data_IF_220363694308
#
_entry.id   IF_220363694308
#
_cell.length_a   1.000
_cell.length_b   1.000
_cell.length_c   1.000
_cell.angle_alpha   90.00
_cell.angle_beta   90.00
_cell.angle_gamma   90.00
#
_symmetry.space_group_name_H-M   'P 1'
#
loop_
_entity.id
_entity.type
_entity.pdbx_description
1 polymer ?
#
# COMPACT_ATOMS: atom_id res chain seq x y z
N UNK A 1 -23.92 33.69 -43.78
CA UNK A 1 -23.20 32.80 -43.01
C UNK A 1 -23.17 33.28 -41.32
N UNK A 2 -23.02 32.20 -40.47
CA UNK A 2 -23.40 32.70 -38.79
C UNK A 2 -22.58 31.65 -38.68
N UNK A 3 -21.31 31.57 -37.51
CA UNK A 3 -20.86 30.59 -36.88
C UNK A 3 -21.60 29.70 -35.91
N UNK A 4 -21.85 28.70 -36.43
CA UNK A 4 -22.70 27.66 -35.33
C UNK A 4 -21.28 27.23 -34.41
N UNK A 5 -21.79 27.67 -33.21
CA UNK A 5 -21.21 27.24 -32.14
C UNK A 5 -21.09 25.90 -31.67
N UNK A 6 -20.52 24.76 -31.46
CA UNK A 6 -20.26 23.85 -30.93
C UNK A 6 -19.94 24.17 -29.89
N UNK A 7 -21.23 23.79 -29.26
CA UNK A 7 -21.05 23.33 -27.59
C UNK A 7 -20.96 21.85 -27.51
N UNK A 8 -19.39 22.33 -26.95
CA UNK A 8 -18.89 20.96 -26.42
C UNK A 8 -19.75 20.85 -24.82
N UNK A 9 -20.27 19.80 -25.16
CA UNK A 9 -20.56 18.96 -23.99
C UNK A 9 -19.69 17.92 -23.96
N UNK A 10 -18.62 18.91 -22.22
CA UNK A 10 -18.19 18.15 -21.22
C UNK A 10 -19.17 17.12 -20.57
N UNK A 11 -18.72 16.04 -20.33
CA UNK A 11 -19.44 14.97 -19.42
C UNK A 11 -19.63 15.64 -18.34
N UNK A 12 -20.44 16.07 -16.96
CA UNK A 12 -20.60 16.52 -16.21
C UNK A 12 -19.56 15.75 -15.17
N UNK A 13 -18.51 16.23 -15.08
CA UNK A 13 -17.62 15.52 -13.98
C UNK A 13 -18.98 15.32 -13.04
N UNK A 14 -18.86 14.23 -12.31
CA UNK A 14 -19.44 13.95 -11.12
C UNK A 14 -18.54 14.16 -9.91
N UNK A 15 -19.27 14.95 -8.64
CA UNK A 15 -18.39 15.29 -7.93
C UNK A 15 -18.53 14.19 -6.59
N UNK A 16 -17.86 13.11 -7.22
CA UNK A 16 -17.80 11.79 -6.25
C UNK A 16 -16.55 11.47 -6.27
N UNK A 17 -15.59 12.74 -5.60
CA UNK A 17 -14.60 12.32 -5.16
C UNK A 17 -14.98 10.87 -4.26
N UNK A 18 -14.83 9.79 -4.53
CA UNK A 18 -14.63 8.57 -3.98
C UNK A 18 -13.03 8.46 -3.28
N UNK A 19 -12.86 8.85 -2.33
CA UNK A 19 -11.65 8.58 -1.64
C UNK A 19 -12.02 7.05 -1.27
N UNK A 20 -11.21 5.61 -1.84
CA UNK A 20 -12.08 4.36 -1.70
C UNK A 20 -11.51 4.26 -0.44
N UNK A 21 -11.97 3.99 0.76
CA UNK A 21 -12.10 3.55 1.57
C UNK A 21 -11.24 2.58 2.02
N UNK A 22 -10.21 2.41 2.83
CA UNK A 22 -10.00 1.36 3.08
C UNK A 22 -10.36 -0.04 3.53
N UNK A 23 -10.55 -1.34 3.37
CA UNK A 23 -11.22 -2.48 3.66
C UNK A 23 -11.73 -2.12 5.00
N UNK A 24 -11.20 -1.78 6.19
CA UNK A 24 -11.25 -1.46 7.67
C UNK A 24 -12.06 0.17 7.60
N UNK A 25 -12.83 0.04 7.02
CA UNK A 25 -14.04 1.40 7.10
C UNK A 25 -15.22 1.18 7.16
N UNK A 26 -15.11 0.05 6.40
CA UNK A 26 -16.56 -1.26 5.94
C UNK A 26 -16.52 -2.18 7.54
N UNK A 27 -15.88 -1.83 8.47
CA UNK A 27 -15.59 -2.89 9.74
C UNK A 27 -17.10 -2.80 10.85
N UNK A 28 -17.91 -1.95 10.15
CA UNK A 28 -18.81 -2.09 10.88
C UNK A 28 -20.28 -2.93 11.08
N UNK A 29 -19.84 -4.11 10.40
CA UNK A 29 -21.08 -4.89 9.46
C UNK A 29 -21.14 -6.27 9.77
N UNK A 30 -19.83 -6.90 8.73
CA UNK A 30 -19.62 -7.87 8.37
C UNK A 30 -18.70 -8.73 8.52
N UNK A 31 -17.96 -9.62 8.74
CA UNK A 31 -16.97 -10.57 9.08
C UNK A 31 -17.26 -11.39 7.81
N UNK A 32 -17.76 -11.70 6.92
CA UNK A 32 -17.61 -12.43 6.38
C UNK A 32 -16.84 -11.83 4.68
N UNK A 33 -16.73 -10.28 5.04
CA UNK A 33 -15.99 -9.37 3.89
C UNK A 33 -14.33 -10.15 3.98
N UNK A 34 -13.69 -10.90 4.14
CA UNK A 34 -12.76 -11.07 4.75
C UNK A 34 -11.49 -12.01 3.80
N UNK A 35 -12.28 -12.62 2.76
CA UNK A 35 -11.76 -13.27 2.00
C UNK A 35 -12.14 -13.59 0.28
N UNK A 36 -12.60 -12.72 -0.43
CA UNK A 36 -13.21 -12.67 -1.59
C UNK A 36 -11.36 -13.45 -2.62
N UNK A 37 -11.21 -14.58 -2.41
CA UNK A 37 -10.66 -15.43 -2.88
C UNK A 37 -10.22 -15.29 -4.79
N UNK A 38 -11.15 -15.78 -5.07
CA UNK A 38 -11.43 -15.77 -6.38
C UNK A 38 -11.34 -14.23 -6.85
N UNK A 39 -11.66 -13.16 -6.17
CA UNK A 39 -11.65 -11.84 -7.07
C UNK A 39 -10.01 -11.09 -7.00
N UNK A 40 -9.32 -11.47 -5.36
CA UNK A 40 -7.75 -11.33 -5.38
C UNK A 40 -7.18 -12.36 -6.59
N UNK A 41 -7.44 -13.47 -6.54
CA UNK A 41 -6.39 -14.36 -7.41
C UNK A 41 -6.78 -13.64 -9.05
N UNK A 42 -7.97 -13.30 -9.78
CA UNK A 42 -8.68 -12.68 -10.63
C UNK A 42 -7.86 -11.26 -10.74
N UNK A 43 -7.62 -10.35 -9.68
CA UNK A 43 -6.73 -8.91 -10.12
C UNK A 43 -5.43 -9.26 -9.82
N UNK A 44 -4.98 -10.38 -9.15
CA UNK A 44 -3.17 -10.67 -8.98
C UNK A 44 -2.63 -11.00 -11.24
N UNK A 45 -3.51 -12.18 -11.46
CA UNK A 45 -3.60 -12.46 -12.89
C UNK A 45 -3.49 -11.11 -14.00
N UNK A 46 -4.44 -10.27 -13.82
CA UNK A 46 -4.92 -9.34 -14.21
C UNK A 46 -3.80 -8.24 -14.31
N UNK A 47 -3.21 -7.90 -13.37
CA UNK A 47 -1.86 -7.19 -12.32
C UNK A 47 -0.59 -8.00 -13.41
N UNK A 48 -0.50 -9.50 -13.04
CA UNK A 48 0.55 -10.40 -13.81
C UNK A 48 0.63 -10.19 -15.47
N UNK A 49 -0.37 -10.29 -16.02
CA UNK A 49 -0.50 -9.87 -17.58
C UNK A 49 -0.04 -8.33 -18.22
N UNK A 50 -0.54 -7.31 -17.63
CA UNK A 50 0.10 -6.06 -17.57
C UNK A 50 1.49 -6.15 -17.52
N UNK A 51 2.40 -6.02 -16.34
CA UNK A 51 3.51 -6.56 -15.70
C UNK A 51 4.38 -7.28 -17.29
N UNK A 52 3.70 -8.34 -17.29
CA UNK A 52 4.41 -9.14 -18.05
C UNK A 52 4.55 -8.55 -19.61
N UNK A 53 3.78 -7.89 -20.17
CA UNK A 53 3.46 -7.16 -21.35
C UNK A 53 4.25 -6.08 -21.43
N UNK A 54 4.78 -5.64 -20.50
CA UNK A 54 5.87 -4.48 -20.04
C UNK A 54 7.35 -4.81 -19.85
N UNK A 55 7.64 -6.09 -19.82
CA UNK A 55 8.75 -6.95 -19.69
C UNK A 55 9.11 -6.60 -18.13
N UNK A 56 8.40 -6.41 -17.41
CA UNK A 56 8.95 -6.03 -15.78
C UNK A 56 8.98 -7.17 -14.67
N UNK A 57 9.14 -8.23 -15.19
CA UNK A 57 8.64 -8.91 -14.37
C UNK A 57 9.89 -10.27 -14.20
N UNK A 58 10.86 -9.80 -14.12
CA UNK A 58 11.98 -10.56 -14.49
C UNK A 58 12.62 -10.95 -13.18
N UNK A 59 12.53 -10.61 -11.77
CA UNK A 59 12.50 -10.82 -10.73
C UNK A 59 11.59 -11.77 -9.79
N UNK A 60 10.48 -11.73 -9.78
CA UNK A 60 9.25 -12.38 -9.32
C UNK A 60 8.42 -13.33 -9.94
N UNK A 61 8.31 -14.65 -9.43
CA UNK A 61 6.88 -15.24 -10.02
C UNK A 61 5.92 -14.76 -9.34
N UNK A 62 5.23 -14.06 -10.50
CA UNK A 62 3.83 -13.66 -10.84
C UNK A 62 2.99 -14.51 -10.76
N UNK A 63 2.61 -16.01 -11.36
CA UNK A 63 2.37 -16.81 -11.35
C UNK A 63 1.70 -17.32 -9.77
N UNK A 64 2.14 -17.02 -8.57
CA UNK A 64 2.09 -17.56 -7.59
C UNK A 64 1.69 -16.50 -6.66
N UNK A 65 1.23 -17.14 -5.52
CA UNK A 65 1.06 -16.06 -4.67
C UNK A 65 2.29 -15.90 -3.39
N UNK A 66 2.80 -16.78 -3.18
CA UNK A 66 4.32 -16.27 -2.41
C UNK A 66 5.10 -15.45 -3.78
N UNK A 67 5.51 -15.47 -5.06
CA UNK A 67 5.72 -14.61 -5.80
C UNK A 67 5.69 -12.67 -5.58
N UNK A 68 4.07 -12.93 -5.67
CA UNK A 68 3.85 -11.84 -5.05
C UNK A 68 4.19 -11.37 -3.77
N UNK A 69 4.11 -11.85 -2.98
CA UNK A 69 4.02 -11.64 -1.06
C UNK A 69 5.82 -11.31 -1.12
N UNK A 70 6.69 -12.00 -1.99
CA UNK A 70 7.97 -11.55 -1.88
C UNK A 70 8.58 -9.86 -2.42
N UNK A 71 7.58 -9.87 -3.73
CA UNK A 71 7.33 -8.49 -4.23
C UNK A 71 6.98 -7.35 -3.58
N UNK A 72 6.03 -7.45 -2.90
CA UNK A 72 5.26 -6.50 -1.67
C UNK A 72 6.30 -6.29 -0.74
N UNK A 73 6.77 -7.80 -0.32
CA UNK A 73 7.51 -7.61 1.14
C UNK A 73 9.10 -7.00 0.72
N UNK A 74 9.74 -7.39 -0.81
CA UNK A 74 10.84 -5.90 -0.71
C UNK A 74 10.42 -4.72 -1.33
N UNK A 75 9.23 -4.37 -1.28
CA UNK A 75 9.01 -3.19 -1.61
C UNK A 75 8.35 -2.21 -0.20
N UNK A 76 8.17 -3.46 0.99
CA UNK A 76 7.70 -2.80 2.76
C UNK A 76 9.36 -2.68 2.87
N UNK A 77 10.41 -3.50 2.78
CA UNK A 77 11.93 -3.19 2.96
C UNK A 77 12.32 -1.99 2.22
N UNK A 78 12.21 -1.23 1.35
CA UNK A 78 12.57 -0.49 0.95
C UNK A 78 11.86 0.78 1.35
N UNK A 79 10.42 0.73 1.46
CA UNK A 79 9.70 1.76 2.27
C UNK A 79 10.08 1.79 4.01
N UNK A 80 10.27 0.61 4.56
CA UNK A 80 11.10 0.86 5.91
C UNK A 80 12.37 1.49 6.10
N UNK A 81 13.24 1.19 4.91
CA UNK A 81 14.48 1.46 5.22
C UNK A 81 14.49 3.01 4.70
N UNK A 82 13.83 3.48 3.87
CA UNK A 82 13.42 4.85 2.97
C UNK A 82 13.43 5.80 4.84
N UNK A 83 12.21 5.22 5.20
CA UNK A 83 12.22 5.81 6.81
C UNK A 83 13.03 5.83 8.29
N UNK A 84 13.33 5.07 8.30
CA UNK A 84 14.30 4.63 8.85
C UNK A 84 16.00 5.62 8.70
N UNK A 85 16.27 5.79 7.95
CA UNK A 85 17.31 6.33 7.47
C UNK A 85 17.05 8.30 7.52
N UNK A 86 17.91 8.48 7.50
CA UNK A 86 17.78 10.36 7.51
C UNK A 86 18.22 10.82 6.70
N UNK A 87 18.92 10.11 5.88
CA UNK A 87 19.72 10.76 4.60
C UNK A 87 19.34 10.12 3.07
N UNK A 88 18.26 9.86 3.04
CA UNK A 88 17.62 9.57 1.05
C UNK A 88 17.20 11.02 0.74
N UNK A 89 17.33 11.97 0.21
CA UNK A 89 16.73 12.44 -0.55
C UNK A 89 15.62 12.47 -0.91
N UNK A 90 14.08 13.50 -0.46
CA UNK A 90 12.64 12.95 -0.63
C UNK A 90 12.29 13.23 -2.43
N UNK A 91 13.44 13.32 -2.97
CA UNK A 91 12.81 13.40 -4.78
C UNK A 91 13.49 12.37 -5.38
N UNK A 92 13.95 11.21 -4.42
CA UNK A 92 14.56 10.28 -5.36
C UNK A 92 13.53 8.81 -5.24
N UNK A 93 12.42 9.30 -4.27
CA UNK A 93 11.80 8.00 -4.37
C UNK A 93 10.54 8.40 -4.18
N UNK A 94 9.32 9.62 -4.59
CA UNK A 94 7.97 9.85 -4.36
C UNK A 94 7.27 9.09 -4.66
N UNK A 95 7.94 7.73 -5.11
CA UNK A 95 7.06 6.72 -6.09
C UNK A 95 6.93 5.31 -4.80
N UNK A 96 7.64 5.65 -3.57
CA UNK A 96 7.51 4.79 -2.45
C UNK A 96 6.10 4.58 -1.75
N UNK A 97 6.26 5.63 -1.37
CA UNK A 97 4.85 6.00 -0.81
C UNK A 97 3.61 6.90 -0.85
N UNK A 98 2.93 8.06 -0.85
CA UNK A 98 1.54 8.75 -0.48
C UNK A 98 2.27 9.67 1.06
N UNK A 99 2.01 10.59 0.62
CA UNK A 99 2.04 11.40 1.61
C UNK A 99 0.85 11.00 3.04
N UNK A 100 -0.34 9.90 3.17
CA UNK A 100 -1.01 9.61 3.64
C UNK A 100 -0.55 8.29 4.04
N UNK A 101 0.00 7.76 3.58
CA UNK A 101 0.89 6.55 4.36
C UNK A 101 2.59 7.25 5.13
N UNK A 102 2.99 7.79 4.79
CA UNK A 102 4.05 8.66 5.47
C UNK A 102 3.82 8.95 6.83
N UNK A 103 2.62 10.04 6.80
CA UNK A 103 1.64 10.50 7.68
C UNK A 103 1.26 9.29 9.26
N UNK A 104 0.85 8.19 8.49
CA UNK A 104 0.51 7.22 9.30
C UNK A 104 1.68 6.72 9.84
N UNK A 105 2.31 5.79 9.01
CA UNK A 105 3.57 5.14 9.49
C UNK A 105 4.44 6.46 10.55
N UNK A 106 4.44 7.64 10.40
CA UNK A 106 4.75 8.81 11.55
C UNK A 106 4.27 8.66 12.91
N UNK A 107 2.89 8.62 12.70
CA UNK A 107 2.02 8.42 13.72
C UNK A 107 2.26 6.91 14.80
N UNK A 108 2.77 5.71 13.85
CA UNK A 108 2.58 4.31 14.32
C UNK A 108 3.89 4.49 15.42
N UNK A 109 5.38 5.55 15.22
CA UNK A 109 6.03 5.54 15.94
C UNK A 109 6.19 5.73 17.08
N UNK A 110 6.68 4.84 17.83
CA UNK A 110 6.52 4.97 19.62
C UNK A 110 7.60 6.27 19.82
N UNK A 111 6.77 6.91 21.19
CA UNK A 111 7.70 7.99 21.42
C UNK A 111 8.96 7.59 22.79
N UNK A 112 9.59 8.56 22.97
CA UNK A 112 10.91 8.51 23.99
C UNK A 112 11.80 7.85 23.23
N UNK A 113 11.72 6.86 21.51
CA UNK A 113 13.00 6.34 21.21
C UNK A 113 14.08 7.24 20.67
N UNK A 114 15.15 7.23 20.90
CA UNK A 114 16.47 7.59 20.04
C UNK A 114 16.06 6.97 18.41
N UNK A 115 15.99 5.75 18.49
CA UNK A 115 16.12 5.22 17.31
C UNK A 115 15.31 3.69 16.96
N UNK A 116 14.69 3.69 15.60
CA UNK A 116 13.58 2.93 15.13
C UNK A 116 13.72 2.03 14.13
N UNK A 117 14.30 1.00 14.48
CA UNK A 117 14.73 -0.21 13.40
C UNK A 117 13.25 -1.27 12.68
N UNK A 118 12.84 -1.19 11.55
CA UNK A 118 11.73 -1.72 11.61
C UNK A 118 12.19 -3.30 10.33
N UNK A 119 12.13 -4.00 10.49
CA UNK A 119 12.25 -4.90 9.38
C UNK A 119 11.31 -6.06 9.70
N UNK A 120 10.41 -6.26 8.05
CA UNK A 120 9.32 -6.94 7.92
C UNK A 120 9.91 -7.87 7.60
N UNK A 121 9.19 -9.01 7.95
CA UNK A 121 9.95 -10.43 7.93
C UNK A 121 9.08 -11.48 7.26
N UNK A 122 7.39 -11.16 7.54
CA UNK A 122 6.66 -12.13 6.88
C UNK A 122 5.13 -10.59 5.86
N UNK A 123 4.84 -11.25 5.43
CA UNK A 123 3.78 -10.49 4.64
C UNK A 123 3.02 -11.63 3.50
N UNK A 124 1.61 -11.08 4.08
CA UNK A 124 0.28 -12.00 3.44
C UNK A 124 -1.14 -10.93 2.66
N UNK A 125 -1.27 -11.50 1.45
CA UNK A 125 -2.25 -10.40 0.62
C UNK A 125 -3.43 -10.98 1.19
N UNK A 126 -4.23 -10.12 1.27
CA UNK A 126 -5.61 -10.33 1.86
C UNK A 126 -6.15 -10.03 0.87
N UNK A 127 -6.31 -9.36 0.60
CA UNK A 127 -7.47 -8.82 -0.91
C UNK A 127 -6.40 -7.61 -2.03
N UNK A 128 -6.95 -8.05 -3.27
CA UNK A 128 -6.84 -7.26 -3.83
C UNK A 128 -7.81 -6.61 -4.87
N UNK A 129 -8.19 -5.68 -4.92
CA UNK A 129 -9.32 -4.83 -5.92
C UNK A 129 -9.05 -3.98 -6.84
N UNK A 130 -10.00 -3.15 -7.69
CA UNK A 130 -9.99 -2.16 -8.75
C UNK A 130 -10.33 -0.76 -8.28
N UNK A 131 -9.60 0.29 -8.12
CA UNK A 131 -10.50 1.52 -7.49
C UNK A 131 -9.88 2.96 -8.57
N UNK A 132 -10.77 3.74 -8.95
CA UNK A 132 -10.42 4.82 -9.29
C UNK A 132 -10.74 5.42 -8.28
N UNK A 133 -9.78 6.58 -8.30
CA UNK A 133 -9.48 8.00 -7.39
C UNK A 133 -8.82 8.84 -8.34
N UNK A 134 -9.09 10.37 -8.08
CA UNK A 134 -8.42 11.44 -8.50
C UNK A 134 -8.57 11.12 -9.95
N UNK A 135 -9.79 10.62 -10.96
CA UNK A 135 -9.98 10.05 -12.01
C UNK A 135 -8.77 9.49 -12.97
N UNK A 136 -7.98 8.63 -11.99
CA UNK A 136 -7.16 7.47 -12.18
C UNK A 136 -7.63 5.95 -11.42
N UNK A 137 -7.39 5.04 -12.50
CA UNK A 137 -7.86 3.65 -11.92
C UNK A 137 -6.64 3.09 -11.70
N UNK A 138 -6.61 2.49 -10.33
CA UNK A 138 -5.51 1.59 -9.81
C UNK A 138 -6.43 0.17 -9.19
N UNK A 139 -4.76 -0.70 -9.70
CA UNK A 139 -5.06 -1.96 -8.65
C UNK A 139 -4.29 -1.24 -7.04
N UNK A 140 -5.33 -2.00 -6.30
CA UNK A 140 -5.04 -2.29 -5.11
C UNK A 140 -5.05 -3.18 -4.10
N UNK A 141 -3.59 -3.72 -2.94
CA UNK A 141 -3.36 -5.02 -2.71
C UNK A 141 -3.39 -4.44 -1.03
N UNK A 142 -4.17 -5.43 -0.35
CA UNK A 142 -4.07 -4.97 0.94
C UNK A 142 -3.41 -6.41 1.97
N UNK A 143 -2.70 -5.61 2.16
CA UNK A 143 -0.97 -6.84 3.29
C UNK A 143 -1.53 -6.98 4.72
N UNK A 144 -1.50 -8.27 5.32
CA UNK A 144 -1.19 -8.06 6.51
C UNK A 144 0.55 -8.16 6.37
N UNK A 145 1.35 -7.51 7.21
CA UNK A 145 2.44 -7.33 7.46
C UNK A 145 3.00 -7.65 8.84
N UNK A 146 3.83 -8.92 8.89
CA UNK A 146 4.55 -9.02 10.44
C UNK A 146 5.74 -8.07 10.56
N UNK A 147 6.28 -7.33 10.82
CA UNK A 147 7.80 -6.20 11.51
C UNK A 147 8.38 -6.61 12.57
N UNK A 148 9.53 -6.72 12.97
CA UNK A 148 10.24 -6.78 14.12
C UNK A 148 10.64 -5.63 14.01
N UNK A 149 10.49 -5.00 15.18
CA UNK A 149 10.72 -3.81 15.85
C UNK A 149 11.77 -3.29 16.76
N UNK A 150 13.03 -3.22 16.37
CA UNK A 150 14.06 -3.05 17.57
C UNK A 150 14.12 -1.29 17.97
N UNK A 151 13.90 -1.28 18.88
CA UNK A 151 13.19 0.33 19.50
C UNK A 151 14.53 0.38 20.62
N UNK A 152 15.45 1.51 20.40
CA UNK A 152 16.54 2.11 21.59
C UNK A 152 15.97 3.35 21.86
N UNK A 153 15.90 3.49 23.36
CA UNK A 153 15.15 4.68 24.56
C UNK A 153 16.08 5.86 24.49
N UNK A 154 15.90 6.73 25.05
CA UNK A 154 16.72 8.04 24.76
C UNK A 154 17.72 7.93 26.49
N UNK A 155 16.70 7.71 27.47
CA UNK A 155 17.39 7.81 28.67
C UNK A 155 18.37 6.39 29.20
N UNK A 156 17.94 5.39 28.71
CA UNK A 156 18.39 4.21 29.27
C UNK A 156 19.40 3.44 28.11
N UNK A 157 19.26 3.58 27.10
CA UNK A 157 20.11 2.86 26.13
C UNK A 157 19.70 1.42 26.28
N UNK A 158 18.40 1.11 26.94
CA UNK A 158 17.83 0.13 26.76
C UNK A 158 17.44 -0.65 25.54
N UNK A 159 17.46 -1.41 24.78
CA UNK A 159 17.11 -2.03 23.48
C UNK A 159 15.92 -2.91 24.12
N UNK A 160 14.81 -2.98 22.78
CA UNK A 160 13.38 -3.86 23.37
C UNK A 160 13.06 -4.00 21.44
N UNK A 161 13.16 -5.19 21.71
CA UNK A 161 13.31 -5.69 20.53
C UNK A 161 11.18 -6.50 20.70
N UNK A 162 10.66 -5.82 19.35
CA UNK A 162 9.17 -6.37 19.84
C UNK A 162 8.80 -6.70 18.19
N UNK A 163 7.72 -8.07 18.05
CA UNK A 163 7.31 -7.61 16.67
C UNK A 163 5.18 -7.38 17.20
N UNK A 164 5.26 -6.75 15.35
CA UNK A 164 3.96 -5.88 15.19
C UNK A 164 3.21 -6.36 14.22
N UNK A 165 2.27 -6.26 14.01
CA UNK A 165 1.48 -6.76 12.47
C UNK A 165 0.78 -5.44 12.20
N UNK A 166 0.77 -4.95 11.03
CA UNK A 166 0.24 -3.90 10.14
C UNK A 166 -0.89 -4.28 8.62
N UNK A 167 -1.95 -3.77 8.87
CA UNK A 167 -2.23 -3.74 7.47
C UNK A 167 -1.60 -3.13 6.58
N UNK A 168 -1.19 -3.56 5.27
CA UNK A 168 -0.70 -2.27 4.59
C UNK A 168 -1.28 -2.30 3.15
N UNK A 169 -1.59 -1.34 2.45
CA UNK A 169 -2.51 -0.79 1.37
C UNK A 169 -1.39 -0.56 0.53
N UNK A 170 -0.96 -1.58 -0.82
CA UNK A 170 -0.19 -1.34 -2.19
C UNK A 170 -0.70 -0.62 -3.09
N UNK A 171 -1.03 0.35 -3.97
CA UNK A 171 -1.37 0.35 -4.91
C UNK A 171 -0.29 0.17 -6.29
N UNK A 172 -1.09 0.30 -6.92
CA UNK A 172 -0.15 0.46 -8.78
C UNK A 172 -1.14 0.90 -9.97
N UNK A 173 -0.89 2.06 -10.32
CA UNK A 173 -1.51 3.09 -11.29
C UNK A 173 -1.89 2.40 -12.55
N UNK A 174 -2.80 2.11 -13.32
CA UNK A 174 -3.11 1.91 -14.58
C UNK A 174 -3.12 2.44 -15.60
N UNK A 175 -2.44 3.92 -15.39
CA UNK A 175 -1.56 4.97 -16.56
C UNK A 175 0.06 5.17 -16.03
N UNK A 176 0.68 4.17 -14.77
CA UNK A 176 2.16 4.22 -14.71
C UNK A 176 1.94 2.95 -14.33
N UNK A 177 1.84 1.85 -15.00
CA UNK A 177 2.14 0.33 -14.60
C UNK A 177 3.49 -0.14 -14.20
N UNK A 178 3.57 -0.93 -13.05
CA UNK A 178 5.26 -1.19 -12.41
C UNK A 178 5.57 -0.60 -11.45
N UNK A 179 4.54 0.58 -11.20
CA UNK A 179 5.21 1.53 -9.91
C UNK A 179 3.86 0.98 -8.85
N UNK A 180 4.64 0.73 -7.72
CA UNK A 180 3.79 -0.45 -6.54
C UNK A 180 4.04 1.03 -5.35
N UNK A 181 3.64 1.65 -5.09
CA UNK A 181 3.35 2.25 -3.80
C UNK A 181 2.43 2.51 -2.69
N UNK A 182 3.36 2.88 -1.04
CA UNK A 182 2.30 2.60 -0.34
C UNK A 182 1.38 3.39 0.27
N UNK A 183 -0.06 3.52 0.12
CA UNK A 183 -1.04 4.20 0.11
C UNK A 183 -1.40 4.43 1.47
N UNK A 184 -1.67 3.35 2.23
CA UNK A 184 -2.18 3.46 3.51
C UNK A 184 -1.49 2.45 4.34
N UNK A 185 -1.14 2.69 5.61
CA UNK A 185 -0.74 1.77 6.28
C UNK A 185 -1.39 2.10 8.13
N UNK A 186 -1.88 0.80 8.71
CA UNK A 186 -2.69 1.10 9.90
C UNK A 186 -2.09 -0.49 10.48
N UNK A 187 -2.13 -0.19 12.04
CA UNK A 187 -1.81 -0.97 13.04
C UNK A 187 -3.18 -2.33 13.39
N UNK A 188 -2.46 -3.79 13.15
CA UNK A 188 -3.52 -4.66 13.71
C UNK A 188 -3.79 -4.27 15.30
N UNK A 189 -5.07 -3.96 15.55
CA UNK A 189 -5.68 -4.08 16.75
C UNK A 189 -5.94 -5.27 17.29
N UNK A 190 -5.64 -6.15 17.53
CA UNK A 190 -6.82 -7.49 18.15
C UNK A 190 -7.74 -6.65 18.76
N UNK A 191 -8.65 -7.17 18.66
CA UNK A 191 -10.56 -6.24 19.14
C UNK A 191 -10.25 -6.83 20.27
N UNK A 192 -10.41 -6.00 21.21
CA UNK A 192 -10.48 -6.19 22.71
C UNK A 192 -11.67 -6.96 22.94
N UNK A 193 -11.09 -8.79 22.61
CA UNK A 193 -12.15 -9.48 23.04
C UNK A 193 -11.94 -10.02 24.54
#
# INVERSE_FOLDING_TARGET
>A
GAPTQMRTILPEISKDNHIVDPPWEKDAKDPELFWNKWETIKHLRATARILRRQRLLDKYDFTTIEGWNMMFMTRMEEFCAYHTKKDMAPEDRQDLATSIAISAWSQIRPRNITSWTVVPYESSIIQARVTTHHGHTWYQYVLQVDVEELLTFHKSKKQLGRVSRNYVVFEMSLGKPGIFRVSAIRPFRESDD
#
